data_IF_967451153826
#
_entry.id   IF_967451153826
#
_cell.length_a   1.000
_cell.length_b   1.000
_cell.length_c   1.000
_cell.angle_alpha   90.00
_cell.angle_beta   90.00
_cell.angle_gamma   90.00
#
_symmetry.space_group_name_H-M   'P 1'
#
loop_
_entity.id
_entity.type
_entity.pdbx_description
1 polymer ?
#
# COMPACT_ATOMS: atom_id res chain seq x y z
N UNK A 1 -54.93 41.00 24.78
CA UNK A 1 -54.67 40.15 23.31
C UNK A 1 -53.22 39.97 23.74
N UNK A 2 -53.16 39.46 25.07
CA UNK A 2 -51.39 39.35 25.12
C UNK A 2 -51.27 37.74 25.92
N UNK A 3 -52.08 37.02 26.08
CA UNK A 3 -51.91 35.74 26.89
C UNK A 3 -51.44 34.51 25.70
N UNK A 4 -51.72 35.10 24.50
CA UNK A 4 -51.33 33.79 23.45
C UNK A 4 -49.92 33.93 23.02
N UNK A 5 -49.10 34.80 22.99
CA UNK A 5 -47.46 34.94 23.08
C UNK A 5 -46.29 33.70 23.98
N UNK A 6 -46.83 33.81 24.98
CA UNK A 6 -46.43 32.76 25.49
C UNK A 6 -46.54 31.84 25.70
N UNK A 7 -47.70 30.79 25.71
CA UNK A 7 -48.03 29.09 25.12
C UNK A 7 -46.75 29.07 23.68
N UNK A 8 -46.78 30.03 22.49
CA UNK A 8 -45.88 29.79 21.43
C UNK A 8 -44.66 29.98 21.51
N UNK A 9 -44.31 30.13 22.87
CA UNK A 9 -42.35 30.17 22.93
C UNK A 9 -41.90 29.14 24.20
N UNK A 10 -43.15 28.79 24.93
CA UNK A 10 -42.96 27.32 25.69
C UNK A 10 -42.99 26.58 24.44
N UNK A 11 -43.47 25.88 23.70
CA UNK A 11 -43.57 25.10 22.20
C UNK A 11 -42.58 25.15 21.50
N UNK A 12 -41.98 26.36 21.01
CA UNK A 12 -41.22 26.31 20.23
C UNK A 12 -39.21 25.70 20.81
N UNK A 13 -39.29 26.23 22.20
CA UNK A 13 -37.91 25.51 22.90
C UNK A 13 -38.35 23.75 23.28
N UNK A 14 -39.22 23.60 23.71
CA UNK A 14 -39.80 22.25 23.65
C UNK A 14 -39.28 21.48 22.61
N UNK A 15 -39.75 22.22 21.48
CA UNK A 15 -39.42 21.58 20.00
C UNK A 15 -37.52 21.39 19.65
N UNK A 16 -37.05 22.66 19.99
CA UNK A 16 -35.71 22.52 19.71
C UNK A 16 -35.04 21.55 21.03
N UNK A 17 -35.46 21.38 22.16
CA UNK A 17 -35.20 20.48 22.88
C UNK A 17 -35.26 19.20 22.92
N UNK A 18 -36.13 18.68 22.30
CA UNK A 18 -36.42 17.35 21.55
C UNK A 18 -35.67 17.33 20.27
N UNK A 19 -35.67 18.41 19.58
CA UNK A 19 -34.72 18.04 17.88
C UNK A 19 -32.97 17.75 18.64
N UNK A 20 -32.93 18.59 19.62
CA UNK A 20 -31.37 18.54 20.14
C UNK A 20 -31.12 17.17 20.78
N UNK A 21 -32.01 16.92 21.61
CA UNK A 21 -31.96 15.45 22.36
C UNK A 21 -32.08 14.23 21.58
N UNK A 22 -33.09 14.10 20.32
CA UNK A 22 -32.43 13.29 19.63
C UNK A 22 -31.18 13.41 18.35
N UNK A 23 -30.96 14.33 18.46
CA UNK A 23 -29.20 14.58 17.36
C UNK A 23 -28.26 13.82 18.71
N UNK A 24 -28.22 13.99 20.03
CA UNK A 24 -27.38 14.25 20.75
C UNK A 24 -27.87 12.26 20.77
N UNK A 25 -29.21 11.58 20.57
CA UNK A 25 -29.33 10.32 21.06
C UNK A 25 -28.71 9.81 19.39
N UNK A 26 -29.01 10.06 18.65
CA UNK A 26 -27.93 9.60 17.11
C UNK A 26 -26.67 9.90 17.13
N UNK A 27 -26.07 10.25 17.72
CA UNK A 27 -24.43 10.73 17.53
C UNK A 27 -23.86 9.84 19.07
N UNK A 28 -24.91 9.51 20.42
CA UNK A 28 -24.55 8.02 21.26
C UNK A 28 -24.28 7.20 20.27
N UNK A 29 -25.29 6.62 19.62
CA UNK A 29 -25.33 5.34 18.88
C UNK A 29 -24.41 4.99 17.96
N UNK A 30 -24.04 6.05 17.28
CA UNK A 30 -23.12 5.97 16.24
C UNK A 30 -21.74 5.75 16.78
N UNK A 31 -21.19 5.91 17.90
CA UNK A 31 -20.13 5.87 18.63
C UNK A 31 -19.58 4.54 18.92
N UNK A 32 -20.72 3.79 19.51
CA UNK A 32 -20.17 2.24 19.50
C UNK A 32 -19.60 1.32 18.62
N UNK A 33 -19.70 1.75 17.24
CA UNK A 33 -19.72 1.01 16.23
C UNK A 33 -18.62 1.44 15.54
N UNK A 34 -18.07 2.82 15.14
CA UNK A 34 -17.12 3.35 15.02
C UNK A 34 -15.57 3.09 14.91
N UNK A 35 -15.36 1.89 15.45
CA UNK A 35 -14.16 0.95 15.45
C UNK A 35 -13.55 -0.11 14.79
N UNK A 36 -14.38 0.21 13.87
CA UNK A 36 -14.30 -1.41 13.20
C UNK A 36 -15.10 -0.93 11.42
N UNK A 37 -14.94 0.28 11.08
CA UNK A 37 -15.76 0.35 9.73
C UNK A 37 -14.45 1.52 8.75
N UNK A 38 -13.42 1.86 9.42
CA UNK A 38 -12.74 2.86 9.20
C UNK A 38 -11.86 2.01 8.36
N UNK A 39 -11.69 0.80 8.42
CA UNK A 39 -10.60 0.28 7.54
C UNK A 39 -11.25 -0.57 6.14
N UNK A 40 -12.79 -0.39 6.04
CA UNK A 40 -13.50 -0.72 4.46
C UNK A 40 -13.77 0.33 3.89
N UNK A 41 -13.50 1.65 4.17
CA UNK A 41 -13.83 2.79 3.30
C UNK A 41 -12.80 3.22 2.89
N UNK A 42 -11.35 3.09 3.18
CA UNK A 42 -10.62 3.79 1.59
C UNK A 42 -9.91 2.95 0.32
N UNK A 43 -10.93 2.96 -0.84
CA UNK A 43 -11.03 2.15 -1.52
C UNK A 43 -9.55 1.98 -2.16
N UNK A 44 -8.76 0.99 -2.11
CA UNK A 44 -7.27 1.06 -2.33
C UNK A 44 -6.13 1.55 -1.76
N UNK A 45 -6.64 1.82 0.02
CA UNK A 45 -5.54 2.48 0.18
C UNK A 45 -4.94 1.25 1.36
N UNK A 46 -3.82 0.85 0.84
CA UNK A 46 -2.80 0.07 2.17
C UNK A 46 -2.39 0.04 3.31
N UNK A 47 -2.49 -1.00 4.39
CA UNK A 47 -2.52 0.44 5.78
C UNK A 47 -0.70 0.35 5.78
N UNK A 48 -0.43 1.56 6.57
CA UNK A 48 0.74 2.07 6.88
C UNK A 48 1.40 0.50 8.14
N UNK A 49 2.55 0.49 7.51
CA UNK A 49 3.20 -0.35 8.17
C UNK A 49 3.46 -0.11 9.56
N UNK A 50 3.50 1.24 10.74
CA UNK A 50 3.25 1.45 11.54
C UNK A 50 1.84 0.42 12.52
N UNK A 51 0.92 0.84 11.26
CA UNK A 51 -0.58 0.38 12.31
C UNK A 51 -0.43 -0.75 12.33
N UNK A 52 0.08 -1.93 11.14
CA UNK A 52 -0.02 -2.77 10.63
C UNK A 52 0.87 -3.79 11.97
N UNK A 53 2.09 -3.25 12.42
CA UNK A 53 3.21 -4.09 13.03
C UNK A 53 2.80 -4.67 14.21
N UNK A 54 1.64 -4.29 15.04
CA UNK A 54 0.99 -5.39 15.89
C UNK A 54 0.28 -6.25 15.25
N UNK A 55 -0.54 -6.60 14.37
CA UNK A 55 -0.85 -7.75 13.69
C UNK A 55 0.01 -8.31 12.77
N UNK A 56 0.83 -7.52 12.41
CA UNK A 56 1.91 -8.77 11.91
C UNK A 56 3.08 -9.80 12.59
N UNK A 57 2.94 -8.87 14.23
CA UNK A 57 3.73 -9.70 15.27
C UNK A 57 3.06 -10.84 15.97
N UNK A 58 1.06 -10.36 15.79
CA UNK A 58 0.54 -11.25 16.47
C UNK A 58 0.39 -12.54 15.74
N UNK A 59 0.71 -12.26 14.57
CA UNK A 59 0.38 -13.72 13.36
C UNK A 59 1.75 -14.28 13.37
N UNK A 60 2.91 -13.42 13.18
CA UNK A 60 4.40 -14.11 13.34
C UNK A 60 3.94 -15.31 14.75
N UNK A 61 3.88 -14.54 15.60
CA UNK A 61 3.17 -15.68 16.79
C UNK A 61 2.20 -16.93 16.84
N UNK A 62 1.53 -16.66 16.11
CA UNK A 62 0.51 -17.59 15.52
C UNK A 62 1.51 -18.16 15.26
N UNK A 63 1.77 -18.01 14.34
CA UNK A 63 3.06 -19.00 12.79
C UNK A 63 3.65 -19.93 13.75
N UNK A 64 4.21 -19.19 15.16
CA UNK A 64 5.59 -19.29 15.69
C UNK A 64 5.27 -20.79 16.29
N UNK A 65 3.89 -20.77 17.13
CA UNK A 65 3.05 -21.43 18.12
C UNK A 65 2.86 -23.03 16.92
N UNK A 66 2.25 -22.51 15.91
CA UNK A 66 1.62 -23.71 15.09
C UNK A 66 2.34 -24.35 14.28
N UNK A 67 3.91 -24.01 14.19
CA UNK A 67 5.14 -24.45 13.22
C UNK A 67 4.46 -24.20 12.22
N UNK A 68 3.77 -23.40 11.71
CA UNK A 68 3.04 -22.78 9.90
C UNK A 68 4.32 -22.09 9.43
N UNK A 69 4.92 -22.72 8.04
CA UNK A 69 5.46 -21.44 7.53
C UNK A 69 5.15 -20.58 7.31
N UNK A 70 5.68 -19.26 6.56
CA UNK A 70 5.35 -18.17 6.76
C UNK A 70 6.62 -17.29 5.66
N UNK A 71 5.93 -16.48 4.84
CA UNK A 71 6.72 -15.60 3.96
C UNK A 71 6.62 -14.18 4.09
N UNK A 72 7.47 -13.67 4.37
CA UNK A 72 7.62 -11.70 4.14
C UNK A 72 8.23 -11.43 2.69
N UNK A 73 7.06 -11.04 1.75
CA UNK A 73 7.88 -10.16 0.62
C UNK A 73 7.51 -8.55 0.90
N UNK A 74 8.92 -7.80 0.54
CA UNK A 74 8.90 -6.51 0.19
C UNK A 74 9.02 -6.54 -1.47
N UNK A 75 8.49 -5.26 -1.45
CA UNK A 75 8.20 -4.66 -2.78
C UNK A 75 8.53 -3.22 -3.29
N UNK A 76 9.15 -2.83 -4.03
CA UNK A 76 9.27 -1.43 -4.50
C UNK A 76 8.99 -1.48 -6.03
N UNK A 77 8.49 -0.27 -6.48
CA UNK A 77 8.33 -0.16 -7.64
C UNK A 77 9.40 0.81 -8.12
N UNK A 78 9.95 0.58 -9.24
CA UNK A 78 11.12 1.22 -10.16
C UNK A 78 10.98 2.42 -10.82
N UNK A 79 10.91 3.58 -9.96
CA UNK A 79 10.74 4.36 -9.72
C UNK A 79 10.83 5.54 -11.30
N UNK A 80 12.17 4.97 -12.05
CA UNK A 80 12.62 5.84 -13.19
C UNK A 80 11.72 6.18 -14.10
N UNK A 81 11.13 4.84 -14.03
CA UNK A 81 10.04 4.38 -15.26
C UNK A 81 8.07 5.30 -15.46
N UNK A 82 8.09 4.61 -14.49
CA UNK A 82 6.74 4.98 -14.30
C UNK A 82 6.63 6.87 -13.89
N UNK A 83 7.57 6.97 -12.81
CA UNK A 83 7.04 9.10 -12.44
C UNK A 83 7.52 9.67 -13.91
N UNK A 84 8.84 9.21 -14.62
CA UNK A 84 8.78 9.86 -15.90
C UNK A 84 7.86 9.59 -16.94
N UNK A 85 7.24 8.50 -17.12
CA UNK A 85 6.17 8.46 -18.37
C UNK A 85 4.80 9.07 -17.48
N UNK A 86 4.57 9.41 -16.66
CA UNK A 86 3.71 9.39 -15.71
C UNK A 86 4.01 11.47 -15.94
N UNK A 87 4.86 11.65 -15.53
CA UNK A 87 5.45 13.01 -15.81
C UNK A 87 5.10 14.03 -17.26
N UNK A 88 5.81 12.25 -18.53
CA UNK A 88 5.48 12.60 -19.55
C UNK A 88 4.54 13.27 -20.49
N UNK A 89 3.40 12.36 -19.68
CA UNK A 89 1.70 12.15 -20.11
C UNK A 89 1.03 13.56 -19.32
N UNK A 90 1.72 14.18 -18.23
CA UNK A 90 0.38 15.74 -17.75
C UNK A 90 1.31 16.51 -18.38
N UNK A 91 3.00 16.45 -18.57
CA UNK A 91 4.00 17.69 -18.86
C UNK A 91 3.32 17.91 -20.57
N UNK A 92 2.91 16.69 -21.52
CA UNK A 92 2.31 17.06 -22.85
C UNK A 92 1.09 17.89 -22.93
N UNK A 93 0.56 17.97 -21.94
CA UNK A 93 -0.90 19.14 -21.83
C UNK A 93 -0.72 20.12 -21.19
N UNK A 94 0.14 20.94 -20.46
CA UNK A 94 -0.14 22.37 -19.64
C UNK A 94 1.14 23.07 -20.51
N UNK A 95 0.92 24.10 -21.04
CA UNK A 95 1.50 25.28 -20.80
C UNK A 95 1.35 26.63 -19.86
N UNK A 96 2.50 26.77 -19.47
CA UNK A 96 2.54 28.15 -18.97
C UNK A 96 1.37 27.90 -17.54
N UNK A 97 2.74 27.91 -16.38
CA UNK A 97 2.31 28.21 -15.00
C UNK A 97 3.47 27.83 -13.90
N UNK A 98 4.20 28.57 -13.41
CA UNK A 98 5.31 27.86 -12.44
C UNK A 98 5.02 28.14 -10.96
N UNK A 99 3.60 27.57 -10.56
CA UNK A 99 3.31 27.22 -9.13
C UNK A 99 2.47 25.82 -8.60
N UNK A 100 1.97 25.71 -9.39
CA UNK A 100 1.22 23.89 -9.44
C UNK A 100 1.90 22.86 -9.05
N UNK A 101 3.35 22.62 -9.61
CA UNK A 101 3.91 21.47 -9.49
C UNK A 101 3.71 20.69 -7.93
N UNK A 102 3.53 20.96 -7.08
CA UNK A 102 3.64 20.35 -5.54
C UNK A 102 2.45 19.62 -6.13
N UNK A 103 1.16 20.42 -6.17
CA UNK A 103 0.06 19.64 -5.69
C UNK A 103 -0.35 18.49 -6.79
N UNK A 104 0.35 18.43 -8.32
CA UNK A 104 -0.08 17.94 -9.33
C UNK A 104 1.03 16.88 -9.00
N UNK A 105 2.28 16.63 -8.31
CA UNK A 105 3.19 15.34 -7.90
C UNK A 105 2.46 14.98 -6.56
N UNK A 106 1.76 15.30 -5.90
CA UNK A 106 0.87 14.51 -4.42
C UNK A 106 -0.55 13.72 -5.56
N UNK A 107 -0.69 14.43 -6.06
CA UNK A 107 -2.44 13.48 -7.06
C UNK A 107 -1.46 12.33 -7.63
N UNK A 108 -0.37 12.86 -8.54
CA UNK A 108 -0.14 11.73 -8.94
C UNK A 108 0.36 9.97 -8.00
N UNK A 109 0.75 11.02 -7.24
CA UNK A 109 1.02 9.65 -5.91
C UNK A 109 0.03 8.50 -5.20
N UNK A 110 -1.01 9.99 -5.05
CA UNK A 110 -1.97 9.33 -4.29
C UNK A 110 -2.69 8.12 -6.01
N UNK A 111 -2.94 8.58 -6.99
CA UNK A 111 -3.13 7.74 -8.21
C UNK A 111 -2.31 5.92 -8.10
N UNK A 112 -1.44 6.31 -7.98
CA UNK A 112 -0.26 5.20 -7.83
C UNK A 112 -0.55 4.49 -6.65
N UNK A 113 -0.60 4.72 -5.64
CA UNK A 113 -0.95 4.20 -4.29
C UNK A 113 -2.22 3.25 -4.44
N UNK A 114 -3.50 4.10 -5.27
CA UNK A 114 -4.71 3.35 -5.15
C UNK A 114 -4.67 2.42 -6.16
N UNK A 115 -3.63 2.62 -7.08
CA UNK A 115 -4.01 1.39 -8.42
C UNK A 115 -2.68 -0.06 -7.60
N UNK A 116 -1.76 0.60 -7.13
CA UNK A 116 -1.17 -0.54 -6.65
C UNK A 116 -2.08 -1.46 -5.23
N UNK A 117 -2.86 -0.79 -4.56
CA UNK A 117 -3.48 -1.49 -3.46
C UNK A 117 -4.83 -2.15 -3.99
N UNK A 118 -5.04 -1.50 -4.88
CA UNK A 118 -6.54 -2.66 -5.88
C UNK A 118 -5.34 -3.91 -6.79
N UNK A 119 -4.23 -3.51 -7.32
CA UNK A 119 -3.89 -4.68 -7.73
C UNK A 119 -3.57 -6.07 -6.56
N UNK A 120 -3.10 -5.23 -5.42
CA UNK A 120 -2.36 -6.04 -3.85
C UNK A 120 -3.98 -7.08 -3.56
N UNK A 121 -4.92 -6.20 -3.14
CA UNK A 121 -6.36 -6.76 -3.36
C UNK A 121 -6.28 -7.90 -4.11
N UNK A 122 -6.53 -8.27 -5.34
CA UNK A 122 -6.94 -8.87 -6.83
C UNK A 122 -6.22 -9.80 -6.17
N UNK A 123 -4.79 -10.09 -6.01
CA UNK A 123 -3.86 -10.37 -5.74
C UNK A 123 -3.32 -11.36 -4.98
N UNK A 124 -3.62 -10.80 -3.84
CA UNK A 124 -3.40 -11.26 -2.39
C UNK A 124 -5.12 -12.14 -1.74
N UNK A 125 -4.64 -13.10 -0.72
CA UNK A 125 -5.88 -13.89 -0.02
C UNK A 125 -6.18 -12.82 1.01
N UNK A 126 -7.32 -13.37 1.49
CA UNK A 126 -7.83 -12.70 2.31
C UNK A 126 -6.99 -12.97 3.99
N UNK A 127 -6.40 -14.04 4.24
CA UNK A 127 -4.91 -14.10 4.96
C UNK A 127 -4.05 -13.43 4.85
N UNK A 128 -3.73 -12.90 4.05
CA UNK A 128 -2.19 -12.09 3.62
C UNK A 128 -2.70 -10.79 4.30
N UNK A 129 -1.07 -10.31 4.73
CA UNK A 129 -1.36 -9.06 5.52
C UNK A 129 -0.51 -8.02 4.47
N UNK A 130 -1.19 -7.28 3.70
CA UNK A 130 -0.41 -5.84 2.73
C UNK A 130 -0.54 -4.65 3.87
N UNK A 131 0.71 -3.93 4.22
CA UNK A 131 1.19 -2.66 4.63
C UNK A 131 2.18 -2.23 3.70
N UNK A 132 2.06 -0.47 3.80
CA UNK A 132 2.84 0.00 2.94
C UNK A 132 4.01 1.00 3.93
N UNK A 133 5.14 0.56 3.78
CA UNK A 133 6.15 1.40 4.64
C UNK A 133 6.57 2.65 4.23
N UNK A 134 6.27 4.04 4.27
CA UNK A 134 6.28 5.34 4.12
C UNK A 134 7.56 5.67 4.00
N UNK A 135 7.88 5.37 5.13
CA UNK A 135 9.97 6.39 5.10
C UNK A 135 10.52 5.48 4.20
N UNK A 136 10.48 3.82 3.68
CA UNK A 136 11.68 3.37 2.86
C UNK A 136 10.66 3.23 1.33
N UNK A 137 9.42 3.24 0.94
CA UNK A 137 9.05 4.09 0.02
C UNK A 137 8.38 2.46 -0.97
N UNK A 138 7.95 1.41 0.50
CA UNK A 138 7.94 -0.11 -0.19
C UNK A 138 7.15 -0.79 0.43
N UNK A 139 6.39 -1.59 -0.32
CA UNK A 139 5.56 -2.35 0.00
C UNK A 139 5.91 -3.63 0.90
N UNK A 140 5.24 -3.94 2.39
CA UNK A 140 5.46 -4.90 3.23
C UNK A 140 4.22 -6.18 2.79
N UNK A 141 4.46 -7.39 2.65
CA UNK A 141 3.41 -8.21 2.27
C UNK A 141 3.66 -9.60 3.49
N UNK A 142 3.08 -10.10 4.19
CA UNK A 142 3.29 -11.09 5.02
C UNK A 142 2.55 -11.95 4.55
N UNK A 143 2.66 -13.11 3.84
CA UNK A 143 1.97 -14.11 3.88
C UNK A 143 2.23 -15.53 4.46
N UNK A 144 1.05 -15.32 5.36
CA UNK A 144 0.83 -16.59 6.53
C UNK A 144 0.96 -17.96 5.86
N UNK A 145 1.08 -19.35 6.44
CA UNK A 145 1.01 -20.69 5.32
C UNK A 145 1.44 -20.77 4.24
N UNK A 146 2.68 -19.77 4.05
CA UNK A 146 3.27 -19.39 2.78
C UNK A 146 5.03 -20.14 2.69
N UNK A 147 5.61 -20.76 2.21
CA UNK A 147 6.84 -21.38 1.83
C UNK A 147 7.58 -19.85 0.94
N UNK A 148 8.63 -19.93 0.63
CA UNK A 148 9.29 -19.20 -0.40
C UNK A 148 8.76 -20.05 -1.83
N UNK A 149 8.72 -20.77 -2.44
CA UNK A 149 7.91 -20.79 -3.30
C UNK A 149 6.82 -20.60 -4.01
N UNK A 150 6.07 -20.48 -2.88
CA UNK A 150 4.52 -19.98 -2.39
C UNK A 150 4.99 -18.51 -2.97
N UNK A 151 5.27 -18.30 -2.23
CA UNK A 151 5.87 -16.64 -2.03
C UNK A 151 6.30 -16.00 -3.51
N UNK A 152 7.42 -16.75 -3.86
CA UNK A 152 7.91 -16.69 -5.77
C UNK A 152 6.84 -16.48 -6.61
N UNK A 153 6.03 -17.26 -6.54
CA UNK A 153 4.78 -17.62 -7.30
C UNK A 153 3.77 -16.38 -7.42
N UNK A 154 3.10 -15.77 -6.12
CA UNK A 154 2.20 -14.50 -5.64
C UNK A 154 3.35 -13.34 -6.04
N UNK A 155 4.73 -13.02 -6.19
CA UNK A 155 5.10 -12.27 -6.58
C UNK A 155 5.43 -12.13 -8.18
N UNK A 156 5.50 -13.24 -8.95
CA UNK A 156 5.56 -13.45 -10.13
C UNK A 156 4.12 -12.77 -10.79
N UNK A 157 2.99 -13.51 -10.27
CA UNK A 157 1.48 -12.77 -10.37
C UNK A 157 1.87 -11.60 -10.52
N UNK A 158 2.20 -10.97 -9.52
CA UNK A 158 2.18 -9.28 -8.74
C UNK A 158 2.69 -8.52 -10.00
N UNK A 159 4.32 -9.18 -10.14
CA UNK A 159 4.76 -8.42 -11.47
C UNK A 159 4.16 -8.39 -12.87
N UNK A 160 3.42 -9.70 -13.24
CA UNK A 160 2.69 -9.49 -14.53
C UNK A 160 1.45 -8.84 -14.33
N UNK A 161 0.45 -8.93 -13.36
CA UNK A 161 -0.55 -8.17 -13.02
C UNK A 161 -0.30 -6.12 -13.17
N UNK A 162 0.66 -5.83 -12.15
CA UNK A 162 1.37 -4.36 -12.69
C UNK A 162 1.88 -3.93 -13.45
N UNK A 163 2.65 -5.12 -14.22
CA UNK A 163 2.89 -4.43 -15.79
C UNK A 163 2.33 -4.52 -16.50
N UNK A 164 1.12 -4.93 -16.77
CA UNK A 164 0.03 -5.05 -17.61
C UNK A 164 -0.64 -3.81 -17.64
N UNK A 165 -0.67 -3.51 -15.85
CA UNK A 165 -1.83 -1.77 -15.63
C UNK A 165 -0.74 -0.78 -15.40
N UNK A 166 0.35 -0.77 -15.26
CA UNK A 166 1.27 0.36 -15.46
C UNK A 166 2.37 0.54 -16.40
N UNK A 167 2.47 -0.54 -16.68
CA UNK A 167 3.86 -0.48 -17.21
C UNK A 167 5.45 -0.76 -16.46
N UNK A 168 4.83 -0.53 -15.14
CA UNK A 168 6.22 -0.86 -14.22
C UNK A 168 7.06 -1.66 -13.69
N UNK A 169 7.84 -1.45 -13.40
CA UNK A 169 8.94 -2.78 -13.60
C UNK A 169 8.85 -2.59 -11.74
N UNK A 170 8.79 -4.12 -11.15
CA UNK A 170 8.35 -4.24 -10.06
C UNK A 170 9.66 -4.88 -9.27
N UNK A 171 10.33 -4.68 -8.39
CA UNK A 171 11.70 -5.29 -7.71
C UNK A 171 10.86 -5.79 -6.51
N UNK A 172 11.14 -7.32 -6.35
CA UNK A 172 10.77 -8.06 -4.86
C UNK A 172 12.29 -8.74 -4.14
N UNK A 173 11.88 -9.03 -3.02
CA UNK A 173 12.57 -9.64 -2.03
C UNK A 173 11.88 -10.51 -1.08
N UNK A 174 12.07 -11.43 -0.97
CA UNK A 174 11.58 -12.68 -0.42
C UNK A 174 12.52 -13.11 0.93
N UNK A 175 11.81 -13.34 2.09
CA UNK A 175 12.13 -13.87 3.32
C UNK A 175 11.53 -15.23 3.96
N UNK A 176 11.63 -15.62 4.58
CA UNK A 176 11.60 -17.20 4.81
C UNK A 176 11.24 -17.36 6.78
N UNK A 177 10.13 -17.56 7.44
CA UNK A 177 10.33 -17.93 8.53
C UNK A 177 10.28 -19.27 8.75
N UNK A 178 11.12 -19.97 9.77
CA UNK A 178 12.24 -19.26 10.31
C UNK A 178 13.36 -19.28 9.36
N UNK A 179 13.71 -19.65 8.99
CA UNK A 179 14.78 -19.75 8.03
C UNK A 179 15.66 -18.58 8.15
N UNK A 180 15.38 -17.15 7.93
CA UNK A 180 16.04 -15.92 7.82
C UNK A 180 15.72 -15.08 8.49
N UNK A 181 14.70 -15.44 9.79
CA UNK A 181 14.67 -14.84 10.93
C UNK A 181 13.34 -14.86 12.08
N UNK A 182 13.71 -14.54 12.98
CA UNK A 182 12.72 -14.82 14.14
C UNK A 182 11.77 -13.42 14.58
N UNK A 183 12.23 -12.55 13.86
CA UNK A 183 11.38 -11.53 14.30
C UNK A 183 11.04 -10.70 12.83
N UNK A 184 9.73 -9.99 12.88
CA UNK A 184 9.34 -9.41 11.63
C UNK A 184 10.41 -8.33 10.94
N UNK A 185 11.12 -7.78 11.67
CA UNK A 185 12.09 -6.71 11.27
C UNK A 185 13.04 -6.94 10.38
N UNK A 186 13.52 -8.43 11.05
CA UNK A 186 14.73 -9.31 10.90
C UNK A 186 14.23 -9.81 9.06
N UNK A 187 13.26 -10.67 8.56
CA UNK A 187 12.46 -11.03 7.88
C UNK A 187 12.32 -9.77 6.63
N UNK A 188 11.84 -8.88 6.87
CA UNK A 188 12.04 -7.21 6.67
C UNK A 188 13.27 -6.94 6.18
N UNK A 189 14.30 -7.05 6.81
CA UNK A 189 15.68 -6.44 6.53
C UNK A 189 16.35 -7.06 5.75
N UNK A 190 16.13 -8.48 5.57
CA UNK A 190 16.62 -9.55 5.18
C UNK A 190 15.95 -9.61 3.40
N UNK A 191 14.77 -10.00 3.30
CA UNK A 191 14.05 -9.32 2.09
C UNK A 191 14.74 -8.29 1.54
N UNK A 192 15.02 -6.90 1.73
CA UNK A 192 15.29 -5.26 1.44
C UNK A 192 16.96 -6.04 1.05
N UNK A 193 17.69 -6.70 1.57
CA UNK A 193 18.94 -7.36 1.24
C UNK A 193 19.20 -7.94 0.68
N UNK A 194 18.31 -8.47 -0.05
CA UNK A 194 18.04 -9.99 -0.63
C UNK A 194 17.54 -9.25 -2.69
N UNK A 195 16.35 -7.88 -2.20
CA UNK A 195 16.14 -7.42 -2.82
C UNK A 195 17.62 -6.62 -3.97
N UNK A 196 18.41 -5.81 -3.13
CA UNK A 196 19.39 -5.37 -3.25
C UNK A 196 20.35 -6.18 -4.24
N UNK A 197 20.51 -6.95 -3.70
CA UNK A 197 21.50 -8.29 -4.27
C UNK A 197 21.21 -8.24 -5.78
N UNK A 198 19.55 -8.36 -5.48
CA UNK A 198 19.74 -9.27 -7.12
C UNK A 198 19.36 -7.94 -8.12
N UNK A 199 19.21 -6.65 -7.56
CA UNK A 199 19.20 -5.79 -8.83
C UNK A 199 20.83 -5.46 -9.12
N UNK A 200 21.49 -5.60 -8.38
CA UNK A 200 23.30 -5.49 -8.54
C UNK A 200 23.66 -6.58 -9.51
N UNK A 201 23.37 -8.24 -9.52
CA UNK A 201 23.51 -8.96 -10.15
C UNK A 201 22.93 -8.80 -12.02
N UNK A 202 21.34 -8.17 -11.97
CA UNK A 202 20.70 -8.01 -12.91
C UNK A 202 21.80 -7.01 -13.81
N UNK A 203 22.36 -5.61 -13.15
CA UNK A 203 22.67 -4.33 -13.71
C UNK A 203 24.32 -5.44 -14.57
N UNK A 204 24.85 -6.38 -13.79
CA UNK A 204 25.81 -6.81 -14.46
C UNK A 204 26.06 -7.76 -15.57
N UNK A 205 24.65 -8.30 -15.87
CA UNK A 205 24.24 -8.99 -17.28
C UNK A 205 23.77 -8.33 -17.95
N UNK A 206 23.29 -7.18 -17.90
CA UNK A 206 23.30 -6.31 -19.35
C UNK A 206 23.87 -5.73 -19.54
N UNK A 207 24.81 -4.93 -18.67
CA UNK A 207 26.47 -4.75 -19.04
C UNK A 207 27.01 -5.51 -19.43
N UNK A 208 27.25 -6.48 -19.12
CA UNK A 208 28.36 -7.77 -20.29
C UNK A 208 27.61 -7.99 -21.53
N UNK A 209 26.10 -7.97 -22.12
CA UNK A 209 25.28 -8.28 -22.97
C UNK A 209 25.93 -7.43 -24.10
N UNK A 210 25.89 -5.74 -23.47
CA UNK A 210 26.14 -4.51 -24.21
C UNK A 210 27.51 -4.75 -24.89
N UNK A 211 28.35 -5.23 -24.01
CA UNK A 211 29.70 -5.18 -24.16
C UNK A 211 30.07 -5.96 -25.25
N UNK A 212 29.64 -7.29 -25.22
CA UNK A 212 29.85 -8.30 -26.40
C UNK A 212 29.40 -7.53 -28.04
N UNK A 213 27.95 -7.22 -27.98
CA UNK A 213 27.25 -6.95 -29.44
C UNK A 213 28.00 -5.27 -29.73
N UNK A 214 29.06 -4.47 -29.04
CA UNK A 214 29.95 -3.61 -29.69
C UNK A 214 30.76 -3.48 -29.95
N UNK A 215 31.80 -4.94 -29.12
CA UNK A 215 32.55 -5.41 -30.17
C UNK A 215 32.63 -5.59 -31.72
N UNK A 216 31.46 -6.50 -31.05
CA UNK A 216 30.91 -7.16 -32.92
C UNK A 216 30.86 -6.39 -34.42
N UNK A 217 30.09 -5.29 -33.50
CA UNK A 217 30.07 -3.69 -34.42
C UNK A 217 31.05 -3.23 -35.01
N UNK A 218 32.41 -3.22 -34.49
CA UNK A 218 34.03 -2.51 -35.10
C UNK A 218 34.72 -3.17 -35.12
N UNK A 219 34.35 -5.13 -35.90
CA UNK A 219 35.11 -5.62 -37.00
C UNK A 219 34.68 -5.89 -37.91
N UNK A 220 33.74 -4.91 -38.40
CA UNK A 220 33.14 -5.02 -39.97
C UNK A 220 33.51 -3.54 -40.97
#
# INVERSE_FOLDING_TARGET
>A
MMQTTWLYSGLLIFVIAAVVAIFKWRRKESFGRAKTLNSDLQLGAVPTYRSTLKQLTDELARVRRYHRPLSIVVLRLESDQLLLDLKRSLVAGSGNGGADSYNQVMQTIQLVFSLVGSILKEALRESDIACYDVPNNQYIIMLPESTREQATMTVTRLKKLLFKRTAGHLVAGIAEFPADGLIVEDLVKLSVQKFSANKNGQLEKDGQSKRIDSQHAKGR
#
